data_IF_035616495245
#
_entry.id   IF_035616495245
#
_cell.length_a   1.000
_cell.length_b   1.000
_cell.length_c   1.000
_cell.angle_alpha   90.00
_cell.angle_beta   90.00
_cell.angle_gamma   90.00
#
_symmetry.space_group_name_H-M   'P 1'
#
loop_
_entity.id
_entity.type
_entity.pdbx_description
1 polymer ?
#
# COMPACT_ATOMS: atom_id res chain seq x y z
N UNK A 1 -0.68 29.55 8.22
CA UNK A 1 -1.70 30.41 8.29
C UNK A 1 -3.19 30.28 7.78
N UNK A 2 -3.18 30.50 6.88
CA UNK A 2 -4.41 30.53 5.58
C UNK A 2 -4.87 29.73 5.44
N UNK A 3 -4.11 27.95 5.45
CA UNK A 3 -5.14 26.63 5.33
C UNK A 3 -5.45 26.67 7.00
N UNK A 4 -4.66 27.00 7.77
CA UNK A 4 -5.49 26.37 9.24
C UNK A 4 -6.75 27.33 9.61
N UNK A 5 -6.76 28.48 8.78
CA UNK A 5 -8.02 29.01 9.20
C UNK A 5 -8.86 28.97 7.62
N UNK A 6 -8.96 28.22 7.10
CA UNK A 6 -9.74 27.77 5.92
C UNK A 6 -10.39 26.30 6.72
N UNK A 7 -9.18 25.48 6.92
CA UNK A 7 -9.63 24.32 8.01
C UNK A 7 -10.39 24.03 8.82
N UNK A 8 -9.82 25.58 9.82
CA UNK A 8 -10.68 25.71 11.78
C UNK A 8 -12.14 26.29 11.06
N UNK A 9 -12.81 26.63 9.91
CA UNK A 9 -13.58 27.95 9.83
C UNK A 9 -13.69 28.85 10.49
N UNK A 10 -12.36 29.81 10.75
CA UNK A 10 -12.62 31.03 11.52
C UNK A 10 -13.86 32.05 10.81
N UNK A 11 -14.94 32.10 11.13
CA UNK A 11 -15.50 33.15 11.22
C UNK A 11 -14.98 34.51 11.40
N UNK A 12 -14.74 35.59 10.14
CA UNK A 12 -13.96 37.09 10.24
C UNK A 12 -15.07 38.08 9.84
N UNK A 13 -15.01 38.78 10.52
CA UNK A 13 -15.81 40.25 9.94
C UNK A 13 -15.36 41.16 9.16
N UNK A 14 -15.45 41.44 7.89
CA UNK A 14 -15.14 41.77 6.55
C UNK A 14 -15.21 43.34 7.13
N UNK A 15 -14.47 44.14 7.58
CA UNK A 15 -14.36 45.79 7.80
C UNK A 15 -14.16 46.78 6.44
N UNK A 16 -15.36 47.27 6.25
CA UNK A 16 -15.24 48.19 5.12
C UNK A 16 -13.59 48.98 5.38
N UNK A 17 -13.03 49.20 4.55
CA UNK A 17 -11.88 50.01 4.24
C UNK A 17 -12.04 51.94 5.17
N UNK A 18 -13.17 52.33 5.11
CA UNK A 18 -14.00 53.57 5.79
C UNK A 18 -13.87 53.06 7.13
N UNK A 19 -14.32 52.11 7.72
CA UNK A 19 -14.32 51.75 9.21
C UNK A 19 -12.42 51.90 9.93
N UNK A 20 -12.05 50.95 8.86
CA UNK A 20 -10.50 50.73 9.13
C UNK A 20 -9.70 52.24 9.29
N UNK A 21 -9.83 53.19 8.40
CA UNK A 21 -9.25 54.42 8.46
C UNK A 21 -10.00 55.00 9.42
N UNK A 22 -11.56 54.81 9.63
CA UNK A 22 -11.50 56.00 11.06
C UNK A 22 -11.03 55.47 12.64
N UNK A 23 -10.71 53.82 12.29
CA UNK A 23 -10.28 53.19 13.89
C UNK A 23 -9.00 53.84 13.81
N UNK A 24 -8.61 54.22 12.71
CA UNK A 24 -6.47 54.17 12.47
C UNK A 24 -6.77 56.27 13.21
N UNK A 25 -7.68 56.65 12.75
CA UNK A 25 -7.55 57.98 13.47
C UNK A 25 -8.09 58.30 15.03
N UNK A 26 -8.68 57.31 15.53
CA UNK A 26 -9.71 57.56 16.87
C UNK A 26 -8.71 57.49 18.07
N UNK A 27 -8.81 57.95 19.01
CA UNK A 27 -7.94 57.70 20.54
C UNK A 27 -8.55 56.18 20.87
N UNK A 28 -7.77 55.37 21.05
CA UNK A 28 -7.72 53.83 21.27
C UNK A 28 -8.52 54.02 22.72
N UNK A 29 -8.34 54.59 23.69
CA UNK A 29 -8.92 54.75 25.03
C UNK A 29 -10.16 55.05 24.66
N UNK A 30 -10.91 55.86 24.16
CA UNK A 30 -11.77 56.64 24.03
C UNK A 30 -13.09 55.30 23.35
N UNK A 31 -12.25 54.67 22.27
CA UNK A 31 -13.04 53.34 21.52
C UNK A 31 -12.91 52.23 23.10
N UNK A 32 -12.17 52.03 23.45
CA UNK A 32 -12.19 51.00 24.61
C UNK A 32 -13.61 51.23 25.80
N UNK A 33 -13.62 52.74 26.32
CA UNK A 33 -14.51 53.36 26.92
C UNK A 33 -15.78 53.07 26.33
N UNK A 34 -16.19 53.87 25.28
CA UNK A 34 -17.60 53.62 24.82
C UNK A 34 -17.87 52.42 24.30
N UNK A 35 -16.83 51.27 23.74
CA UNK A 35 -17.38 49.69 23.68
C UNK A 35 -17.47 49.02 25.23
N UNK A 36 -16.82 49.26 26.13
CA UNK A 36 -17.42 48.89 27.47
C UNK A 36 -18.75 49.65 28.00
N UNK A 37 -19.05 51.09 28.11
CA UNK A 37 -20.40 51.46 28.17
C UNK A 37 -21.35 50.92 27.83
N UNK A 38 -21.23 50.53 26.10
CA UNK A 38 -22.30 49.67 25.16
C UNK A 38 -22.25 48.64 25.59
N UNK A 39 -21.40 47.52 26.06
CA UNK A 39 -21.09 46.43 26.58
C UNK A 39 -21.98 46.10 28.17
N UNK A 40 -21.68 47.15 28.75
CA UNK A 40 -22.46 47.20 29.99
C UNK A 40 -24.09 47.26 29.80
N UNK A 41 -24.58 48.08 28.93
CA UNK A 41 -25.66 48.56 29.13
C UNK A 41 -26.64 48.10 28.07
N UNK A 42 -26.32 47.90 27.42
CA UNK A 42 -26.81 46.81 26.28
C UNK A 42 -27.00 45.14 26.02
N UNK A 43 -25.68 44.69 26.37
CA UNK A 43 -24.83 43.60 26.54
C UNK A 43 -24.16 42.91 25.14
N UNK A 44 -23.74 41.96 25.34
CA UNK A 44 -22.90 41.74 24.14
C UNK A 44 -23.46 41.79 22.80
N UNK A 45 -22.90 42.44 21.46
CA UNK A 45 -23.81 42.26 20.47
C UNK A 45 -23.91 41.42 19.95
N UNK A 46 -25.30 40.70 19.12
CA UNK A 46 -25.18 39.40 18.71
C UNK A 46 -23.89 38.59 17.60
N UNK A 47 -23.52 39.55 16.78
CA UNK A 47 -22.05 39.34 16.18
C UNK A 47 -21.37 38.60 16.96
N UNK A 48 -20.94 39.66 18.13
CA UNK A 48 -19.52 39.35 18.83
C UNK A 48 -20.03 37.52 20.13
N UNK A 49 -21.26 37.66 19.86
CA UNK A 49 -21.72 36.31 20.89
C UNK A 49 -21.87 35.12 19.23
N UNK A 50 -21.61 35.29 18.25
CA UNK A 50 -21.33 34.61 17.12
C UNK A 50 -20.31 34.15 16.55
N UNK A 51 -19.75 35.38 16.69
CA UNK A 51 -18.24 34.85 16.10
C UNK A 51 -17.06 34.32 17.54
N UNK A 52 -17.50 34.75 18.56
CA UNK A 52 -16.69 33.87 19.94
C UNK A 52 -17.19 32.79 20.02
N UNK A 53 -18.90 31.92 19.90
CA UNK A 53 -19.03 30.80 19.04
C UNK A 53 -18.49 29.94 18.30
N UNK A 54 -18.42 30.76 17.12
CA UNK A 54 -17.88 30.03 15.77
C UNK A 54 -16.30 29.87 16.35
N UNK A 55 -15.58 31.24 16.88
CA UNK A 55 -14.59 30.77 17.29
C UNK A 55 -13.78 29.71 18.12
N UNK A 56 -15.06 29.24 19.07
CA UNK A 56 -14.95 28.19 20.42
C UNK A 56 -14.74 26.83 19.62
N UNK A 57 -16.18 26.77 18.15
CA UNK A 57 -15.92 25.76 17.43
C UNK A 57 -15.15 25.55 16.60
N UNK A 58 -14.61 26.40 16.10
CA UNK A 58 -13.34 26.32 15.30
C UNK A 58 -11.88 25.63 16.32
N UNK A 59 -11.94 26.23 17.43
CA UNK A 59 -11.17 25.91 18.69
C UNK A 59 -10.95 24.37 18.67
N UNK A 60 -12.32 24.06 19.00
CA UNK A 60 -12.55 22.31 19.42
C UNK A 60 -12.13 21.70 17.85
N UNK A 61 -12.81 22.32 17.01
CA UNK A 61 -12.07 21.20 15.55
C UNK A 61 -10.82 21.77 15.23
N UNK A 62 -9.74 22.32 16.36
CA UNK A 62 -8.57 22.68 16.01
C UNK A 62 -7.57 21.24 15.92
N UNK A 63 -8.25 20.48 17.37
CA UNK A 63 -7.44 18.68 17.22
C UNK A 63 -8.02 18.30 15.83
N UNK A 64 -8.71 18.26 15.09
CA UNK A 64 -9.21 17.78 13.87
C UNK A 64 -8.38 18.71 12.59
N UNK A 65 -7.62 19.48 12.73
CA UNK A 65 -7.00 20.67 12.02
C UNK A 65 -5.43 19.97 11.39
N UNK A 66 -4.85 18.75 12.54
CA UNK A 66 -4.15 17.89 12.26
C UNK A 66 -4.49 16.95 11.78
N UNK A 67 -4.16 16.55 10.18
CA UNK A 67 -5.06 15.11 9.78
C UNK A 67 -4.23 14.34 10.32
N UNK A 68 -4.26 12.54 9.32
CA UNK A 68 -3.91 11.60 10.29
C UNK A 68 -2.03 12.04 9.16
N UNK A 69 -2.50 12.45 8.04
CA UNK A 69 -1.54 12.34 7.64
C UNK A 69 0.08 13.55 8.20
N UNK A 70 -0.34 14.53 8.64
CA UNK A 70 0.16 15.67 9.77
C UNK A 70 0.84 14.82 10.58
N UNK A 71 0.06 13.22 11.60
CA UNK A 71 0.60 12.81 12.37
C UNK A 71 1.60 11.84 12.10
N UNK A 72 1.54 11.16 10.97
CA UNK A 72 2.41 10.22 10.39
C UNK A 72 3.47 10.84 9.87
N UNK A 73 3.53 12.10 9.23
CA UNK A 73 4.58 12.85 9.31
C UNK A 73 5.68 13.31 10.44
N UNK A 74 4.43 13.45 11.76
CA UNK A 74 5.43 13.30 12.56
C UNK A 74 6.51 12.34 12.95
N UNK A 75 5.19 11.17 13.33
CA UNK A 75 5.80 9.77 13.67
C UNK A 75 7.42 9.32 12.70
N UNK A 76 7.09 9.65 11.56
CA UNK A 76 8.07 9.40 10.78
C UNK A 76 9.18 10.28 10.36
N UNK A 77 9.14 11.23 11.32
CA UNK A 77 10.01 12.65 11.01
C UNK A 77 10.22 13.49 10.01
N UNK A 78 9.30 13.23 9.29
CA UNK A 78 9.07 13.92 7.96
C UNK A 78 8.76 15.25 8.12
N UNK A 79 7.91 15.70 9.24
CA UNK A 79 7.28 16.98 9.27
C UNK A 79 8.90 18.07 9.96
N UNK A 80 10.02 17.72 10.23
CA UNK A 80 11.17 17.84 10.95
C UNK A 80 12.14 18.11 9.70
N UNK A 81 11.92 17.34 8.09
CA UNK A 81 12.86 17.36 7.48
C UNK A 81 12.46 18.42 6.49
N UNK A 82 13.00 18.40 5.29
CA UNK A 82 12.75 19.49 4.51
C UNK A 82 11.24 19.73 4.05
N UNK A 83 11.01 21.14 3.50
CA UNK A 83 9.63 21.54 3.38
C UNK A 83 8.79 20.67 1.94
N UNK A 84 9.86 19.99 0.91
CA UNK A 84 9.37 19.69 -0.35
C UNK A 84 8.57 18.12 0.24
N UNK A 85 9.99 17.65 0.70
CA UNK A 85 9.94 15.80 1.18
C UNK A 85 8.82 15.99 2.46
N UNK A 86 8.38 17.07 3.36
CA UNK A 86 6.60 16.69 3.69
C UNK A 86 5.98 17.05 3.07
N UNK A 87 5.77 18.08 2.56
CA UNK A 87 4.72 17.97 1.28
C UNK A 87 4.29 17.18 0.26
N UNK A 88 5.73 16.16 -0.53
CA UNK A 88 5.38 15.27 -0.89
C UNK A 88 4.64 13.69 -0.06
N UNK A 89 5.44 13.64 1.08
CA UNK A 89 5.12 12.55 1.80
C UNK A 89 3.58 13.07 2.07
N UNK A 90 2.95 13.69 2.54
CA UNK A 90 1.66 14.57 2.72
C UNK A 90 1.01 13.99 1.65
N UNK A 91 0.92 14.73 0.29
CA UNK A 91 0.10 14.28 -0.89
C UNK A 91 0.20 12.80 -1.01
N UNK A 92 1.38 11.57 -1.13
CA UNK A 92 1.40 10.24 -1.20
C UNK A 92 0.25 10.08 -0.59
N UNK A 93 0.26 9.68 1.65
CA UNK A 93 -0.41 9.56 1.87
C UNK A 93 -2.01 9.70 1.86
N UNK A 94 -2.26 10.89 1.39
CA UNK A 94 -3.78 11.66 1.23
C UNK A 94 -4.07 10.78 -0.06
N UNK A 95 -3.30 10.61 -1.30
CA UNK A 95 -3.55 9.89 -2.58
C UNK A 95 -3.60 8.77 -2.30
N UNK A 96 -2.45 7.78 -1.47
CA UNK A 96 -3.22 6.66 -1.20
C UNK A 96 -4.62 6.17 -0.82
N UNK A 97 -4.87 7.09 0.50
CA UNK A 97 -6.24 6.77 1.40
C UNK A 97 -7.36 6.99 -0.09
N UNK A 98 -7.28 8.22 -0.76
CA UNK A 98 -8.06 8.38 -1.79
C UNK A 98 -8.49 6.87 -3.28
N UNK A 99 -7.03 6.55 -3.36
CA UNK A 99 -7.08 5.24 -3.73
C UNK A 99 -7.60 4.10 -3.68
N UNK A 100 -7.39 4.19 -2.35
CA UNK A 100 -7.39 2.83 -1.38
C UNK A 100 -9.22 3.31 -1.44
N UNK A 101 -9.91 4.07 -0.87
CA UNK A 101 -11.06 4.05 -0.98
C UNK A 101 -12.50 3.76 -1.92
N UNK A 102 -12.08 3.81 -3.06
CA UNK A 102 -13.08 2.72 -3.87
C UNK A 102 -12.62 1.55 -4.15
N UNK A 103 -11.27 1.03 -3.51
CA UNK A 103 -11.20 -0.46 -3.90
C UNK A 103 -12.07 -1.53 -3.21
N UNK A 104 -12.13 -2.57 -3.79
CA UNK A 104 -13.09 -3.98 -3.04
C UNK A 104 -12.99 -4.11 -1.84
N UNK A 105 -14.01 -4.26 -0.53
CA UNK A 105 -13.76 -4.84 1.23
C UNK A 105 -12.83 -5.97 0.80
N UNK A 106 -12.88 -6.78 -0.28
CA UNK A 106 -12.57 -8.58 -0.42
C UNK A 106 -11.44 -8.39 -1.54
N UNK A 107 -10.82 -9.51 -1.53
CA UNK A 107 -10.08 -9.80 -2.63
C UNK A 107 -10.67 -9.80 -4.01
N UNK A 108 -10.23 -9.35 -4.79
CA UNK A 108 -10.54 -9.11 -6.10
C UNK A 108 -10.17 -10.96 -6.68
N UNK A 109 -11.25 -11.21 -8.09
CA UNK A 109 -11.12 -12.42 -8.81
C UNK A 109 -10.25 -12.17 -9.44
N UNK A 110 -9.63 -13.26 -9.57
CA UNK A 110 -8.29 -13.24 -10.63
C UNK A 110 -8.57 -13.10 -12.26
N UNK A 111 -7.99 -12.66 -13.27
CA UNK A 111 -8.22 -12.51 -14.43
C UNK A 111 -8.15 -13.98 -14.88
N UNK A 112 -8.46 -13.68 -15.56
CA UNK A 112 -9.08 -15.25 -17.28
C UNK A 112 -7.96 -15.09 -17.59
N UNK A 113 -7.13 -16.14 -17.97
CA UNK A 113 -5.58 -16.25 -18.58
C UNK A 113 -4.18 -15.16 -18.07
N UNK A 114 -4.62 -15.06 -16.81
CA UNK A 114 -3.45 -14.81 -15.64
C UNK A 114 -2.29 -15.70 -16.21
N UNK A 115 -1.08 -15.16 -16.45
CA UNK A 115 0.40 -16.20 -16.36
C UNK A 115 0.24 -16.66 -14.53
N UNK A 116 0.32 -17.89 -14.79
CA UNK A 116 0.40 -18.57 -13.51
C UNK A 116 2.13 -19.31 -13.90
N UNK A 117 2.91 -18.78 -12.69
CA UNK A 117 4.10 -19.21 -13.01
C UNK A 117 4.38 -20.63 -11.99
N UNK A 118 4.85 -22.19 -12.50
CA UNK A 118 4.97 -23.03 -11.49
C UNK A 118 6.16 -22.78 -10.92
N UNK A 119 6.49 -22.67 -9.20
CA UNK A 119 7.29 -22.11 -8.62
C UNK A 119 7.95 -23.99 -8.12
N UNK A 120 9.06 -23.98 -8.47
CA UNK A 120 9.87 -25.07 -7.87
C UNK A 120 10.24 -24.49 -6.35
N UNK A 121 8.94 -24.68 -5.45
CA UNK A 121 9.91 -24.73 -3.94
C UNK A 121 10.63 -25.88 -3.74
N UNK A 122 11.62 -26.03 -3.75
CA UNK A 122 12.67 -26.73 -2.66
C UNK A 122 12.33 -26.88 -1.93
N UNK A 123 11.38 -27.35 -1.27
CA UNK A 123 11.03 -27.75 0.52
C UNK A 123 12.01 -29.21 0.80
N UNK A 124 13.81 -28.74 0.37
CA UNK A 124 13.83 -29.14 1.31
C UNK A 124 13.85 -28.87 3.18
N UNK A 125 14.09 -30.02 3.71
CA UNK A 125 13.95 -29.95 5.38
C UNK A 125 13.27 -29.58 6.41
N UNK A 126 11.92 -30.31 5.67
CA UNK A 126 10.73 -29.87 6.50
C UNK A 126 9.75 -31.05 7.06
N UNK A 127 10.84 -31.84 8.06
CA UNK A 127 10.18 -32.82 9.11
C UNK A 127 8.76 -32.05 9.46
N UNK A 128 7.64 -32.61 9.28
CA UNK A 128 6.38 -32.33 9.15
C UNK A 128 6.29 -32.32 10.63
N UNK A 129 6.32 -31.33 11.39
CA UNK A 129 5.99 -30.79 12.83
C UNK A 129 4.26 -30.02 12.94
N UNK A 130 3.52 -31.47 13.21
CA UNK A 130 1.57 -30.77 13.46
C UNK A 130 1.39 -31.93 14.02
N UNK A 131 0.47 -31.75 14.84
CA UNK A 131 -0.49 -32.91 15.27
C UNK A 131 -1.24 -33.19 14.89
N UNK A 132 -1.98 -34.93 15.21
CA UNK A 132 -2.59 -35.61 14.62
C UNK A 132 -4.09 -34.65 14.44
N UNK A 133 -5.09 -34.49 13.91
CA UNK A 133 -6.33 -34.47 13.75
C UNK A 133 -7.87 -34.86 14.00
N UNK A 134 -7.39 -36.21 13.41
CA UNK A 134 -8.16 -37.19 13.34
C UNK A 134 -7.49 -38.85 12.90
N UNK A 135 -9.11 -39.29 12.90
CA UNK A 135 -8.17 -40.98 12.24
C UNK A 135 -9.07 -40.88 11.11
N UNK A 136 -8.48 -42.17 10.09
CA UNK A 136 -9.22 -42.38 8.61
C UNK A 136 -8.79 -43.36 8.62
N UNK A 137 -9.52 -43.92 7.84
CA UNK A 137 -9.16 -45.75 7.04
C UNK A 137 -8.51 -45.74 5.78
N UNK A 138 -8.13 -44.11 5.56
CA UNK A 138 -6.99 -43.54 4.56
C UNK A 138 -5.54 -43.15 5.06
N UNK A 139 -4.70 -43.45 4.84
CA UNK A 139 -3.07 -42.91 4.88
C UNK A 139 -2.19 -43.94 4.12
N UNK A 140 -0.56 -42.83 4.92
CA UNK A 140 0.65 -43.84 4.58
C UNK A 140 0.63 -44.93 5.64
N UNK A 141 1.71 -45.93 5.36
CA UNK A 141 2.16 -46.75 7.15
C UNK A 141 2.85 -46.09 7.68
N UNK A 142 3.55 -45.22 7.28
CA UNK A 142 3.86 -43.99 8.39
C UNK A 142 3.39 -43.48 9.35
N UNK A 143 1.73 -42.95 9.20
CA UNK A 143 1.13 -42.68 9.81
C UNK A 143 0.03 -43.40 10.28
N UNK A 144 0.39 -45.11 9.89
CA UNK A 144 -0.73 -46.02 11.16
C UNK A 144 -0.71 -46.22 11.81
N UNK A 145 -1.84 -46.20 12.57
CA UNK A 145 -2.25 -46.17 14.41
C UNK A 145 -1.28 -47.47 14.96
N UNK A 146 -0.93 -46.84 16.02
CA UNK A 146 0.00 -47.68 16.53
C UNK A 146 -0.73 -49.17 17.27
N UNK A 147 -1.74 -48.77 17.34
CA UNK A 147 -3.06 -50.17 17.91
C UNK A 147 -3.22 -51.22 16.82
N UNK A 148 -2.61 -50.35 15.57
CA UNK A 148 -3.30 -51.49 14.37
C UNK A 148 -2.08 -52.83 14.33
N UNK A 149 -0.36 -52.81 15.25
CA UNK A 149 0.20 -53.03 15.02
C UNK A 149 0.00 -54.96 15.99
N UNK A 150 -0.95 -54.38 17.25
CA UNK A 150 -1.37 -55.50 17.93
C UNK A 150 -1.87 -56.49 17.69
N UNK A 151 -2.40 -56.06 15.89
CA UNK A 151 -3.09 -57.24 14.75
C UNK A 151 -2.20 -58.35 13.74
N UNK A 152 -0.60 -57.83 13.89
CA UNK A 152 -0.11 -58.82 13.90
C UNK A 152 0.87 -59.79 14.26
N UNK A 153 0.75 -61.20 13.51
CA UNK A 153 0.65 -62.54 13.86
C UNK A 153 2.12 -62.88 13.61
N UNK A 154 2.56 -64.08 13.91
CA UNK A 154 4.08 -64.78 13.30
C UNK A 154 3.29 -65.81 12.25
N UNK A 155 2.21 -66.04 12.16
CA UNK A 155 1.51 -66.40 10.94
C UNK A 155 0.59 -65.97 10.06
N UNK A 156 1.04 -65.92 8.24
CA UNK A 156 0.21 -65.22 7.57
C UNK A 156 -0.55 -65.89 7.29
N UNK A 157 -2.29 -65.49 6.38
CA UNK A 157 -2.54 -64.19 6.73
C UNK A 157 -2.74 -64.24 8.13
N UNK A 158 -2.53 -63.19 8.63
CA UNK A 158 -3.06 -62.26 9.83
C UNK A 158 -4.08 -60.99 9.88
N UNK A 159 -4.98 -61.24 10.97
CA UNK A 159 -6.22 -60.04 10.96
C UNK A 159 -5.19 -58.65 10.44
N UNK A 160 -4.37 -58.88 11.03
CA UNK A 160 -3.41 -57.27 10.34
C UNK A 160 -3.17 -57.17 8.62
N UNK A 161 -3.32 -58.06 8.11
CA UNK A 161 -3.38 -58.40 6.65
C UNK A 161 -4.56 -58.52 6.08
N UNK A 162 -5.38 -58.96 6.88
CA UNK A 162 -6.59 -59.07 6.50
C UNK A 162 -7.63 -57.49 6.41
N UNK A 163 -7.08 -56.74 7.56
CA UNK A 163 -7.45 -55.53 7.59
C UNK A 163 -7.09 -54.65 6.39
N UNK A 164 -5.50 -54.58 6.24
CA UNK A 164 -4.89 -53.87 5.15
C UNK A 164 -6.02 -54.08 3.83
N UNK A 165 -5.81 -55.54 3.23
CA UNK A 165 -6.61 -55.51 2.24
C UNK A 165 -8.07 -54.95 2.11
N UNK A 166 -8.98 -55.04 3.03
CA UNK A 166 -10.31 -54.76 3.23
C UNK A 166 -10.21 -53.05 3.31
N UNK A 167 -8.96 -52.34 3.39
CA UNK A 167 -9.09 -50.84 3.63
C UNK A 167 -10.19 -50.57 5.55
N UNK A 168 -9.55 -51.45 6.30
CA UNK A 168 -10.02 -51.62 7.35
C UNK A 168 -9.15 -50.77 8.55
N UNK A 169 -7.70 -50.40 8.12
CA UNK A 169 -6.92 -50.63 9.07
C UNK A 169 -6.51 -48.58 9.22
N UNK A 170 -6.90 -48.13 10.52
CA UNK A 170 -6.64 -46.88 11.15
C UNK A 170 -5.51 -46.13 10.91
N UNK A 171 -5.44 -45.11 10.18
CA UNK A 171 -4.22 -44.23 10.12
C UNK A 171 -4.71 -42.94 10.74
N UNK A 172 -3.53 -41.92 11.11
CA UNK A 172 -3.58 -40.93 11.75
C UNK A 172 -4.00 -39.84 10.57
N UNK A 173 -4.58 -39.35 10.18
CA UNK A 173 -5.04 -38.37 9.24
C UNK A 173 -4.22 -36.70 10.14
N UNK A 174 -3.60 -36.25 9.08
CA UNK A 174 -2.80 -35.32 9.53
C UNK A 174 -3.70 -34.63 9.12
N UNK A 175 -3.85 -33.45 10.02
CA UNK A 175 -4.32 -31.72 9.02
C UNK A 175 -3.72 -31.16 8.10
N UNK A 176 -4.10 -31.52 6.94
CA UNK A 176 -3.07 -30.82 5.21
C UNK A 176 -3.58 -29.41 5.57
N UNK A 177 -3.55 -28.47 6.40
CA UNK A 177 -3.44 -27.65 7.22
C UNK A 177 -2.12 -27.32 7.42
N UNK A 178 -1.23 -28.04 6.62
CA UNK A 178 0.25 -27.87 6.90
C UNK A 178 0.07 -26.25 5.98
N UNK A 179 0.74 -25.25 6.77
CA UNK A 179 0.99 -24.00 6.00
C UNK A 179 1.18 -24.26 4.45
N UNK A 180 0.57 -24.12 4.06
CA UNK A 180 1.44 -23.92 2.49
C UNK A 180 0.78 -22.57 2.91
N UNK A 181 1.97 -21.62 3.17
CA UNK A 181 2.71 -20.56 2.80
C UNK A 181 3.24 -20.12 1.61
N UNK A 182 2.41 -20.01 0.56
CA UNK A 182 2.86 -19.07 -0.41
C UNK A 182 3.39 -18.13 -0.61
N UNK A 183 4.89 -18.45 -0.48
CA UNK A 183 5.88 -17.21 -0.82
C UNK A 183 5.81 -16.74 -2.00
N UNK A 184 5.23 -15.19 -1.67
CA UNK A 184 5.07 -14.11 -3.04
C UNK A 184 6.06 -13.10 -2.41
N UNK A 185 7.03 -12.95 -4.07
CA UNK A 185 7.14 -11.44 -3.64
C UNK A 185 6.94 -10.60 -5.05
N UNK A 186 6.45 -9.26 -4.22
CA UNK A 186 5.73 -8.28 -4.93
C UNK A 186 6.99 -6.81 -5.19
N UNK A 187 7.45 -7.20 -6.24
CA UNK A 187 8.74 -6.52 -6.96
C UNK A 187 8.21 -5.22 -7.94
N UNK A 188 8.56 -4.23 -7.20
CA UNK A 188 8.50 -2.56 -7.89
C UNK A 188 9.83 -2.25 -8.68
N UNK A 189 9.46 -2.55 -9.80
CA UNK A 189 11.11 -1.81 -10.58
C UNK A 189 10.59 -0.08 -11.21
N UNK A 190 11.10 1.19 -10.77
CA UNK A 190 11.36 1.96 -11.18
C UNK A 190 12.47 2.78 -12.35
N UNK A 191 12.10 3.34 -12.91
CA UNK A 191 13.10 3.49 -14.42
C UNK A 191 13.66 4.37 -14.10
N UNK A 192 15.24 5.39 -14.64
CA UNK A 192 15.10 6.41 -14.34
C UNK A 192 14.53 7.46 -15.22
N UNK A 193 13.92 7.36 -16.30
CA UNK A 193 13.21 8.03 -17.02
C UNK A 193 12.06 8.19 -16.21
N UNK A 194 11.58 8.22 -15.24
CA UNK A 194 10.21 8.41 -14.65
C UNK A 194 10.76 10.31 -14.05
N UNK A 195 12.17 10.57 -14.48
CA UNK A 195 12.34 12.03 -13.56
C UNK A 195 11.36 12.89 -14.73
N UNK A 196 10.98 12.33 -15.62
CA UNK A 196 9.40 13.41 -16.49
C UNK A 196 8.20 12.95 -15.95
N UNK A 197 8.31 12.74 -15.03
CA UNK A 197 6.78 12.44 -13.99
C UNK A 197 6.92 13.24 -12.71
N UNK A 198 8.02 13.92 -12.87
CA UNK A 198 8.14 15.05 -11.61
C UNK A 198 7.49 16.45 -12.47
N UNK A 199 6.09 16.14 -12.97
CA UNK A 199 5.71 17.22 -13.34
C UNK A 199 3.95 17.21 -13.37
N UNK A 200 3.59 18.03 -12.56
CA UNK A 200 1.73 18.35 -12.04
C UNK A 200 0.93 18.12 -14.04
N UNK A 201 0.43 17.59 -14.56
CA UNK A 201 -0.83 17.93 -15.24
C UNK A 201 -1.82 18.46 -15.01
N UNK A 202 -2.46 19.37 -15.79
CA UNK A 202 -3.76 20.12 -15.31
C UNK A 202 -4.99 18.89 -14.77
N UNK A 203 -4.86 17.78 -15.00
CA UNK A 203 -6.13 17.30 -14.79
C UNK A 203 -5.72 16.21 -13.43
N UNK A 204 -4.68 16.44 -12.92
CA UNK A 204 -4.23 15.82 -12.00
C UNK A 204 -4.20 16.24 -10.71
N UNK A 205 -4.49 15.98 -9.55
CA UNK A 205 -4.72 16.60 -8.02
C UNK A 205 -3.07 17.19 -8.08
N UNK A 206 -1.85 16.15 -7.83
CA UNK A 206 -0.62 15.99 -8.09
C UNK A 206 0.25 15.37 -9.16
N UNK A 207 1.22 15.55 -8.59
CA UNK A 207 2.52 15.21 -10.04
C UNK A 207 2.53 13.77 -10.13
N UNK A 208 2.61 13.75 -11.27
CA UNK A 208 2.64 11.88 -11.67
C UNK A 208 3.54 11.15 -10.57
N UNK A 209 4.67 11.65 -10.33
CA UNK A 209 5.77 10.83 -9.69
C UNK A 209 5.10 10.53 -8.31
N UNK A 210 4.39 11.52 -7.34
CA UNK A 210 3.69 11.32 -6.80
C UNK A 210 2.57 9.88 -6.45
N UNK A 211 1.72 10.33 -7.83
CA UNK A 211 1.17 8.98 -7.89
C UNK A 211 1.06 7.95 -8.16
N UNK A 212 2.30 7.74 -8.78
CA UNK A 212 3.28 6.40 -8.67
C UNK A 212 3.67 5.75 -7.40
N UNK A 213 4.22 6.47 -6.62
CA UNK A 213 4.21 5.95 -5.05
C UNK A 213 3.13 5.74 -4.33
N UNK A 214 2.06 6.76 -4.50
CA UNK A 214 0.54 6.49 -4.27
C UNK A 214 -0.02 5.01 -4.54
N UNK A 215 0.17 4.74 -5.61
CA UNK A 215 -0.05 3.73 -6.31
C UNK A 215 0.96 2.33 -5.69
N UNK A 216 1.83 2.03 -5.39
CA UNK A 216 3.27 1.53 -4.70
C UNK A 216 2.43 1.24 -3.41
N UNK A 217 2.27 2.11 -2.54
CA UNK A 217 1.95 1.70 -1.61
C UNK A 217 0.42 1.65 -0.74
N UNK A 218 -0.49 1.50 -2.05
CA UNK A 218 -2.08 1.43 -1.95
C UNK A 218 -1.63 -0.55 -2.33
N UNK A 219 -0.94 -0.30 -3.45
CA UNK A 219 -0.70 -1.71 -3.74
C UNK A 219 -0.22 -2.69 -2.41
N UNK A 220 1.02 -2.27 -1.78
CA UNK A 220 1.21 -3.09 -0.46
C UNK A 220 0.82 -3.07 1.18
N UNK A 221 0.27 -2.35 0.76
CA UNK A 221 -1.13 -2.44 2.13
C UNK A 221 -2.03 -3.22 1.63
N UNK A 222 -2.78 -2.90 0.45
CA UNK A 222 -4.04 -3.72 -0.01
C UNK A 222 -3.41 -5.38 -0.07
N UNK A 223 -2.15 -5.90 -0.66
CA UNK A 223 -1.70 -6.97 -0.32
C UNK A 223 -1.57 -7.80 0.96
N UNK A 224 -1.21 -6.72 1.37
CA UNK A 224 -0.28 -7.21 2.89
C UNK A 224 -2.26 -7.65 3.66
N UNK A 225 -3.24 -7.02 3.98
CA UNK A 225 -4.48 -6.78 4.32
C UNK A 225 -4.74 -8.08 3.73
N UNK A 226 -4.85 -8.53 2.36
CA UNK A 226 -5.89 -9.39 1.56
C UNK A 226 -4.96 -11.11 1.38
N UNK A 227 -3.49 -10.96 1.93
CA UNK A 227 -2.71 -11.75 1.77
C UNK A 227 -2.07 -12.35 3.40
N UNK A 228 -2.60 -11.89 4.08
CA UNK A 228 -2.42 -12.22 5.76
C UNK A 228 -1.75 -13.55 5.74
N UNK A 229 -2.37 -14.74 5.07
CA UNK A 229 -2.00 -15.80 5.24
C UNK A 229 -0.48 -16.52 5.00
N UNK A 230 0.16 -15.74 3.67
CA UNK A 230 1.45 -15.85 2.68
C UNK A 230 2.40 -15.21 3.21
N UNK A 231 3.26 -15.65 2.89
CA UNK A 231 4.62 -15.26 2.95
C UNK A 231 5.03 -14.27 2.69
N UNK A 232 4.45 -12.79 2.53
CA UNK A 232 4.69 -12.32 1.32
C UNK A 232 6.39 -11.49 1.36
N UNK A 233 6.72 -11.05 0.42
CA UNK A 233 8.18 -10.00 0.35
C UNK A 233 7.46 -8.45 -0.55
N UNK A 234 8.09 -7.36 -0.50
CA UNK A 234 8.11 -5.93 -0.30
C UNK A 234 9.46 -5.97 -1.01
N UNK A 235 9.81 -5.75 -2.43
CA UNK A 235 10.85 -4.71 -2.41
C UNK A 235 10.56 -3.52 -3.63
N UNK A 236 11.11 -2.71 -3.84
CA UNK A 236 11.45 -1.49 -4.50
C UNK A 236 12.59 -1.36 -5.16
N UNK A 237 12.66 -1.81 -6.01
CA UNK A 237 14.36 -1.35 -7.06
C UNK A 237 14.43 -0.02 -7.77
N UNK A 238 15.40 0.56 -7.68
CA UNK A 238 15.32 2.00 -8.33
C UNK A 238 16.75 1.69 -9.33
N UNK A 239 16.56 1.56 -10.50
CA UNK A 239 17.48 1.75 -11.53
C UNK A 239 18.60 2.62 -11.64
N UNK A 240 19.63 2.51 -11.82
CA UNK A 240 20.52 3.46 -12.14
C UNK A 240 20.86 4.06 -13.96
N UNK A 241 21.30 5.30 -13.93
CA UNK A 241 21.28 5.69 -14.84
C UNK A 241 22.90 6.17 -15.26
N UNK A 242 24.13 5.65 -15.40
CA UNK A 242 25.14 5.93 -15.59
C UNK A 242 26.34 5.97 -14.27
N UNK A 243 25.51 5.27 -13.18
CA UNK A 243 25.79 5.22 -11.85
C UNK A 243 25.53 5.80 -10.94
N UNK A 244 24.22 7.12 -11.75
CA UNK A 244 23.61 8.04 -10.49
C UNK A 244 22.24 7.45 -10.56
N UNK A 245 21.78 7.70 -9.29
CA UNK A 245 20.40 7.18 -9.10
C UNK A 245 19.41 8.83 -9.33
N UNK A 246 18.70 8.87 -10.61
CA UNK A 246 17.97 10.31 -10.76
C UNK A 246 16.96 10.52 -10.13
N UNK A 247 16.60 9.10 -9.49
CA UNK A 247 15.02 8.82 -8.01
C UNK A 247 15.73 8.75 -6.87
N UNK A 248 16.98 9.35 -6.36
CA UNK A 248 17.64 9.45 -5.00
C UNK A 248 16.34 10.02 -3.66
N UNK A 249 15.22 10.80 -4.22
CA UNK A 249 14.38 11.94 -3.49
C UNK A 249 13.29 10.57 -2.94
N UNK A 250 13.67 10.28 -4.39
CA UNK A 250 11.91 9.01 -4.36
C UNK A 250 11.98 7.72 -3.35
N UNK A 251 13.53 7.23 -3.82
CA UNK A 251 13.70 6.11 -3.26
C UNK A 251 13.59 6.46 -1.48
N UNK A 252 14.59 7.63 -1.12
CA UNK A 252 14.60 8.15 0.91
C UNK A 252 12.81 7.98 0.90
N UNK A 253 12.40 8.51 0.30
CA UNK A 253 10.66 8.94 0.50
C UNK A 253 10.05 7.02 0.80
N UNK A 254 10.23 6.36 -0.21
CA UNK A 254 9.83 5.23 -0.29
C UNK A 254 10.23 4.54 0.93
N UNK A 255 11.54 4.36 0.95
CA UNK A 255 12.80 3.82 2.67
C UNK A 255 11.51 4.07 3.62
N UNK A 256 11.52 5.28 3.95
CA UNK A 256 10.60 6.03 4.71
C UNK A 256 9.44 5.68 5.10
N UNK A 257 8.26 5.46 4.25
CA UNK A 257 6.99 4.94 4.01
C UNK A 257 6.49 3.11 3.99
N UNK A 258 7.85 2.60 3.90
CA UNK A 258 7.92 0.96 4.12
C UNK A 258 8.93 0.90 5.13
N UNK A 259 8.70 1.54 6.39
CA UNK A 259 9.81 1.74 7.18
C UNK A 259 9.33 0.13 7.70
N UNK A 260 7.80 -0.03 8.12
CA UNK A 260 7.51 -1.43 8.49
C UNK A 260 7.98 -2.04 8.12
N UNK A 261 7.72 -2.78 7.23
CA UNK A 261 7.86 -3.88 6.22
C UNK A 261 9.37 -3.86 6.28
N UNK A 262 9.77 -2.57 5.95
CA UNK A 262 11.74 -2.99 6.13
C UNK A 262 11.79 -3.28 7.59
N UNK A 263 11.83 -2.87 9.13
CA UNK A 263 12.21 -3.22 10.01
C UNK A 263 11.36 -4.98 10.72
N UNK A 264 10.54 -5.32 9.80
CA UNK A 264 10.04 -6.66 9.81
C UNK A 264 10.72 -7.46 8.83
N UNK A 265 11.81 -6.90 7.96
CA UNK A 265 12.07 -7.75 6.71
C UNK A 265 11.24 -8.02 5.68
N UNK A 266 10.34 -8.24 5.84
CA UNK A 266 9.58 -8.20 4.19
C UNK A 266 9.29 -7.49 3.58
N UNK A 267 10.18 -6.17 3.92
CA UNK A 267 10.37 -4.77 3.11
C UNK A 267 11.93 -4.31 2.11
N UNK A 268 12.30 -4.39 1.08
CA UNK A 268 13.51 -3.76 0.90
C UNK A 268 13.43 -2.61 -0.34
N UNK A 269 14.13 -1.46 -0.21
CA UNK A 269 14.02 -0.48 -1.14
C UNK A 269 15.74 -1.02 -1.76
N UNK A 270 15.85 -1.14 -2.77
CA UNK A 270 17.08 -1.59 -3.44
C UNK A 270 17.38 -0.42 -4.44
N UNK A 271 18.87 -0.16 -5.08
CA UNK A 271 19.56 0.75 -5.93
C UNK A 271 19.70 -0.51 -6.94
N UNK A 272 19.64 -0.42 -7.84
CA UNK A 272 20.46 -1.26 -9.01
C UNK A 272 21.45 -0.59 -10.18
N UNK A 273 22.37 -1.00 -10.74
CA UNK A 273 23.22 -0.07 -11.85
C UNK A 273 22.36 -0.44 -13.03
N UNK A 274 21.64 -1.44 -13.39
CA UNK A 274 21.33 -1.41 -14.77
C UNK A 274 20.41 -2.15 -14.88
N UNK A 275 19.61 -2.61 -16.01
CA UNK A 275 18.31 -3.67 -16.55
C UNK A 275 18.99 -5.29 -16.02
N UNK A 276 20.22 -5.24 -16.36
CA UNK A 276 20.41 -6.30 -16.25
C UNK A 276 20.43 -7.22 -14.86
N UNK A 277 20.95 -6.29 -13.89
CA UNK A 277 21.34 -6.49 -12.59
C UNK A 277 19.38 -6.94 -11.87
N UNK A 278 18.59 -6.26 -12.58
CA UNK A 278 17.41 -6.07 -12.31
C UNK A 278 16.95 -7.65 -12.52
N UNK A 279 16.99 -8.18 -13.75
CA UNK A 279 16.84 -9.24 -14.64
C UNK A 279 17.58 -10.71 -13.92
N UNK A 280 18.42 -10.42 -13.50
CA UNK A 280 19.14 -11.23 -12.80
C UNK A 280 18.64 -11.25 -10.88
N UNK A 281 18.66 -10.17 -10.51
CA UNK A 281 18.08 -10.26 -8.87
C UNK A 281 16.59 -11.08 -9.23
N UNK A 282 15.76 -10.92 -10.17
CA UNK A 282 14.59 -11.28 -10.38
C UNK A 282 14.63 -12.68 -10.33
N UNK A 283 15.72 -13.09 -11.18
CA UNK A 283 15.53 -14.69 -11.67
C UNK A 283 16.07 -15.83 -10.44
N UNK A 284 16.80 -14.45 -9.59
CA UNK A 284 17.10 -15.21 -8.38
C UNK A 284 15.62 -15.56 -7.58
N UNK A 285 15.35 -14.75 -7.44
CA UNK A 285 14.13 -14.46 -6.37
C UNK A 285 12.70 -15.24 -6.86
N UNK A 286 12.74 -15.79 -7.99
CA UNK A 286 11.69 -16.68 -8.70
C UNK A 286 11.97 -18.06 -8.41
N UNK A 287 13.25 -18.39 -8.02
CA UNK A 287 13.67 -19.34 -7.14
C UNK A 287 12.85 -20.26 -6.17
N UNK A 288 13.05 -19.13 -4.98
CA UNK A 288 12.02 -19.38 -3.47
C UNK A 288 11.00 -18.98 -3.57
N UNK A 289 10.39 -18.00 -4.43
CA UNK A 289 9.43 -17.07 -4.52
C UNK A 289 8.62 -16.91 -5.62
N UNK A 290 6.71 -16.62 -6.02
CA UNK A 290 6.22 -16.86 -6.63
C UNK A 290 7.07 -15.35 -7.29
N UNK A 291 7.30 -14.37 -7.67
CA UNK A 291 7.76 -13.58 -8.29
C UNK A 291 6.63 -12.74 -9.27
N UNK A 292 6.29 -11.20 -9.07
CA UNK A 292 5.49 -10.48 -9.67
C UNK A 292 5.71 -9.28 -9.38
N UNK A 293 6.16 -8.92 -10.30
CA UNK A 293 6.78 -7.63 -11.01
C UNK A 293 6.19 -6.56 -11.59
N UNK A 294 6.25 -5.02 -11.14
CA UNK A 294 5.82 -3.98 -11.60
C UNK A 294 6.83 -2.87 -12.12
N UNK A 295 7.18 -3.22 -13.47
CA UNK A 295 8.21 -2.70 -14.18
C UNK A 295 7.42 -1.00 -14.79
N UNK A 296 7.78 -0.24 -13.73
CA UNK A 296 7.13 1.34 -13.76
C UNK A 296 8.34 2.28 -14.82
N UNK A 297 7.57 3.31 -15.93
CA UNK A 297 8.70 3.95 -16.57
C UNK A 297 7.78 4.74 -17.16
N UNK A 298 8.50 5.97 -17.67
CA UNK A 298 7.91 6.94 -18.77
C UNK A 298 7.40 6.70 -20.35
N UNK A 299 8.38 5.72 -21.02
CA UNK A 299 8.65 4.81 -21.69
C UNK A 299 8.73 3.28 -21.94
N UNK A 300 8.56 2.95 -23.13
CA UNK A 300 8.08 1.59 -23.01
C UNK A 300 9.57 0.89 -22.37
N UNK A 301 9.20 -0.40 -21.40
CA UNK A 301 10.41 -1.15 -21.66
C UNK A 301 10.05 -2.43 -21.70
N UNK A 302 11.50 -2.89 -22.32
CA UNK A 302 11.35 -4.38 -22.36
C UNK A 302 11.59 -5.58 -21.64
N UNK A 303 11.50 -5.59 -20.02
CA UNK A 303 11.62 -6.29 -19.37
C UNK A 303 10.67 -7.64 -19.17
N UNK A 304 10.79 -8.92 -20.23
CA UNK A 304 10.16 -10.09 -20.04
C UNK A 304 11.17 -11.26 -19.76
N UNK A 305 10.30 -11.83 -18.78
CA UNK A 305 10.60 -13.04 -18.25
C UNK A 305 9.86 -13.86 -17.68
N UNK A 306 10.78 -15.57 -18.74
CA UNK A 306 9.64 -16.39 -18.36
C UNK A 306 9.22 -16.81 -17.01
N UNK A 307 9.81 -17.15 -15.99
CA UNK A 307 9.14 -17.37 -14.41
C UNK A 307 8.83 -16.32 -13.94
N UNK A 308 8.71 -15.04 -14.39
CA UNK A 308 7.97 -13.94 -13.23
C UNK A 308 6.79 -13.59 -14.34
N UNK A 309 6.18 -12.88 -13.10
CA UNK A 309 4.47 -12.22 -13.82
C UNK A 309 5.21 -10.91 -14.06
N UNK A 310 5.49 -10.36 -14.96
CA UNK A 310 5.71 -9.34 -15.47
C UNK A 310 4.48 -8.15 -15.56
N UNK A 311 4.26 -7.47 -15.06
CA UNK A 311 3.37 -6.12 -15.42
C UNK A 311 4.09 -5.06 -15.78
N UNK A 312 3.66 -4.19 -16.84
CA UNK A 312 4.16 -2.69 -17.23
C UNK A 312 3.39 -1.80 -16.91
N UNK A 313 4.09 -0.55 -16.17
CA UNK A 313 2.90 1.11 -16.50
C UNK A 313 3.86 2.27 -16.88
N UNK A 314 3.42 2.03 -17.83
CA UNK A 314 3.64 3.55 -18.73
C UNK A 314 3.33 5.01 -17.93
N UNK A 315 3.69 5.48 -17.57
CA UNK A 315 3.16 7.08 -17.82
C UNK A 315 3.77 8.31 -17.85
N UNK A 316 3.45 8.44 -18.92
CA UNK A 316 3.86 9.45 -20.28
C UNK A 316 3.55 10.95 -20.18
N UNK A 317 1.81 10.62 -19.42
CA UNK A 317 0.90 12.26 -18.78
C UNK A 317 0.01 11.64 -18.21
N UNK A 318 -0.74 12.19 -18.07
CA UNK A 318 -1.91 12.55 -16.85
C UNK A 318 -2.97 10.85 -16.94
N UNK A 319 -2.75 10.30 -18.65
CA UNK A 319 -3.30 9.20 -18.43
C UNK A 319 -2.21 7.37 -18.61
N UNK A 320 -2.25 6.97 -17.69
CA UNK A 320 -1.25 5.79 -17.42
C UNK A 320 -2.00 4.47 -18.11
N UNK A 321 -1.14 3.66 -18.43
CA UNK A 321 -1.00 2.30 -19.63
C UNK A 321 -0.56 1.44 -18.58
N UNK A 322 -1.28 0.34 -18.35
CA UNK A 322 -1.26 -0.59 -17.85
C UNK A 322 -1.11 -1.81 -18.33
N UNK A 323 0.18 -2.86 -18.97
CA UNK A 323 0.04 -3.69 -20.04
C UNK A 323 1.09 -5.41 -19.51
N UNK A 324 0.65 -6.63 -19.74
CA UNK A 324 0.71 -7.63 -19.47
C UNK A 324 1.60 -8.62 -20.29
N UNK A 325 2.53 -8.95 -20.85
CA UNK A 325 2.71 -9.90 -21.61
C UNK A 325 2.83 -9.11 -23.14
N UNK A 326 2.54 -9.74 -24.30
CA UNK A 326 2.10 -9.46 -25.35
C UNK A 326 1.26 -9.11 -26.16
N UNK A 327 -0.41 -8.92 -24.69
CA UNK A 327 -1.41 -8.97 -25.18
C UNK A 327 -1.49 -7.22 -24.58
N UNK A 328 -1.36 -6.11 -25.77
CA UNK A 328 -2.08 -5.15 -25.44
C UNK A 328 -3.80 -5.12 -25.95
N UNK A 329 -4.38 -5.03 -23.90
CA UNK A 329 -5.75 -4.78 -24.06
C UNK A 329 -5.88 -4.16 -22.85
N UNK A 330 -6.41 -2.44 -22.85
CA UNK A 330 -7.31 -2.12 -23.76
C UNK A 330 -7.81 -1.66 -22.73
N UNK A 331 -8.04 0.21 -22.14
CA UNK A 331 -9.13 0.75 -21.38
C UNK A 331 -9.34 0.36 -19.87
N UNK A 332 -8.59 1.01 -19.55
CA UNK A 332 -8.51 1.19 -17.93
C UNK A 332 -10.10 2.08 -17.61
N UNK A 333 -11.24 1.75 -16.71
CA UNK A 333 -12.70 2.39 -16.92
C UNK A 333 -11.96 3.77 -15.46
N UNK A 334 -12.66 4.53 -16.18
CA UNK A 334 -12.58 6.31 -15.36
C UNK A 334 -13.15 7.23 -16.18
N UNK A 335 -13.46 7.99 -15.27
CA UNK A 335 -14.65 8.99 -15.69
C UNK A 335 -13.76 10.46 -16.13
N UNK A 336 -12.66 10.09 -14.92
CA UNK A 336 -11.77 11.52 -14.58
C UNK A 336 -10.13 10.68 -14.90
N UNK A 337 -9.06 11.65 -14.99
CA UNK A 337 -7.58 11.26 -15.40
C UNK A 337 -7.35 10.83 -13.60
N UNK A 338 -7.65 10.43 -12.82
CA UNK A 338 -7.76 10.51 -11.17
C UNK A 338 -8.42 8.61 -11.29
N UNK A 339 -9.46 8.80 -11.80
CA UNK A 339 -10.24 7.55 -11.56
C UNK A 339 -9.17 5.99 -12.82
N UNK A 340 -8.91 6.63 -13.75
CA UNK A 340 -7.57 5.98 -14.55
C UNK A 340 -6.54 5.41 -13.72
N UNK A 341 -5.88 6.30 -12.54
CA UNK A 341 -4.62 6.03 -11.57
C UNK A 341 -5.55 4.62 -10.41
N UNK A 342 -6.77 4.42 -10.12
CA UNK A 342 -7.13 3.98 -9.16
C UNK A 342 -7.79 2.51 -10.34
N UNK A 343 -7.85 2.33 -11.20
CA UNK A 343 -8.27 1.31 -12.14
C UNK A 343 -6.68 0.45 -12.34
N UNK A 344 -5.59 1.34 -12.64
CA UNK A 344 -4.44 0.71 -12.40
C UNK A 344 -4.02 0.14 -11.20
N UNK A 345 -4.58 0.09 -9.89
CA UNK A 345 -3.97 -0.61 -8.85
C UNK A 345 -4.63 -1.65 -8.83
N UNK A 346 -6.65 -1.35 -9.12
CA UNK A 346 -7.34 -2.72 -9.02
C UNK A 346 -6.91 -3.64 -9.91
N UNK A 347 -6.44 -3.11 -11.51
CA UNK A 347 -5.96 -4.32 -12.26
C UNK A 347 -4.71 -4.60 -12.27
N UNK A 348 -3.83 -4.38 -11.35
CA UNK A 348 -2.58 -5.01 -10.54
C UNK A 348 -2.90 -5.79 -9.70
N UNK A 349 -3.70 -5.55 -9.13
CA UNK A 349 -4.37 -6.55 -8.21
C UNK A 349 -5.06 -7.54 -8.84
N UNK A 350 -5.87 -7.39 -9.84
CA UNK A 350 -6.77 -8.25 -10.29
C UNK A 350 -5.09 -9.35 -11.34
N UNK A 351 -4.37 -9.05 -11.37
CA UNK A 351 -3.58 -9.93 -12.00
C UNK A 351 -2.47 -10.95 -11.09
N UNK A 352 -2.52 -10.50 -9.90
CA UNK A 352 -1.63 -10.49 -8.75
C UNK A 352 -2.25 -11.23 -7.90
N UNK A 353 -3.26 -11.08 -7.19
CA UNK A 353 -4.08 -12.08 -6.56
C UNK A 353 -4.67 -13.38 -7.01
#
# INVERSE_FOLDING_TARGET
>A
MRQICDRAGFAGVLLPPAVIRSLQTTNPDEIIKSSYDELVRDGPLPLLVQLYEALVAAGRRTAEVLALEDILAIEQGTAIADKAHYVAHRQIVQTTARLEAKLPGRPVKPLVGRKEVPTRVMDEDQYPVGGYTSISTKGSIESLLHSQLAYMEPESPDLFDMKFVRDELFYYSRDENQFLRRRRAFVFVLYPDLVTARFKDADLPYQRIVLVQATILALVRRLTEWLSTDAIRFEVLFVQEGGKNPLTEEAALLKLLLREPIERGDGEVLELPNQEAIEKHLGTLSRSAQVHCLAVAAEPVTLDLETVVVTKLMVKGSHPVIKTGSVLSDHLDGEDAFDLWQSVVLRALELWV
#
